data_IF_254131041403
#
_entry.id   IF_254131041403
#
_cell.length_a   1.000
_cell.length_b   1.000
_cell.length_c   1.000
_cell.angle_alpha   90.00
_cell.angle_beta   90.00
_cell.angle_gamma   90.00
#
_symmetry.space_group_name_H-M   'P 1'
#
loop_
_entity.id
_entity.type
_entity.pdbx_description
1 polymer ?
#
# COMPACT_ATOMS: atom_id res chain seq x y z
N UNK A 1 -1.13 -22.38 40.21
CA UNK A 1 -1.64 -21.20 39.61
C UNK A 1 -1.48 -21.11 38.29
N UNK A 2 -2.62 -20.60 37.77
CA UNK A 2 -2.81 -21.03 36.40
C UNK A 2 -3.08 -19.64 35.65
N UNK A 3 -1.76 -18.74 34.75
CA UNK A 3 -1.78 -17.87 34.94
C UNK A 3 -2.81 -17.71 33.64
N UNK A 4 -3.76 -17.33 33.29
CA UNK A 4 -4.54 -17.35 32.13
C UNK A 4 -3.67 -17.16 30.79
N UNK A 5 -4.32 -18.19 30.08
CA UNK A 5 -4.20 -17.78 28.75
C UNK A 5 -4.60 -16.62 27.94
N UNK A 6 -3.65 -15.75 27.11
CA UNK A 6 -4.09 -14.77 26.42
C UNK A 6 -5.21 -15.32 25.52
N UNK A 7 -6.41 -14.60 25.91
CA UNK A 7 -7.51 -14.59 25.26
C UNK A 7 -7.37 -14.50 24.08
N UNK A 8 -7.23 -15.70 22.88
CA UNK A 8 -6.92 -16.15 21.94
C UNK A 8 -8.67 -15.22 20.97
N UNK A 9 -8.05 -14.13 20.30
CA UNK A 9 -8.62 -13.54 19.49
C UNK A 9 -9.24 -14.04 18.52
N UNK A 10 -10.16 -14.35 18.10
CA UNK A 10 -10.41 -14.70 16.43
C UNK A 10 -9.89 -13.70 15.77
N UNK A 11 -8.69 -13.83 15.33
CA UNK A 11 -8.61 -13.33 13.84
C UNK A 11 -9.38 -13.16 12.62
N UNK A 12 -9.90 -11.98 12.75
CA UNK A 12 -10.24 -11.66 11.56
C UNK A 12 -9.70 -11.75 10.19
N UNK A 13 -9.88 -12.92 9.62
CA UNK A 13 -8.34 -13.49 8.33
C UNK A 13 -8.77 -11.80 7.59
N UNK A 14 -8.05 -11.44 7.87
CA UNK A 14 -7.43 -10.28 6.57
C UNK A 14 -6.33 -10.58 6.14
N UNK A 15 -6.12 -10.44 4.31
CA UNK A 15 -5.18 -10.97 4.21
C UNK A 15 -3.93 -10.53 3.77
N UNK A 16 -3.54 -8.93 4.58
CA UNK A 16 -1.96 -8.81 5.36
C UNK A 16 -1.80 -9.92 6.74
N UNK A 17 -2.77 -10.41 7.08
CA UNK A 17 -2.13 -10.99 8.84
C UNK A 17 -1.39 -12.56 7.65
N UNK A 18 -2.26 -13.12 6.92
CA UNK A 18 -2.22 -14.60 5.97
C UNK A 18 -0.87 -14.36 5.23
N UNK A 19 -0.76 -12.95 4.48
CA UNK A 19 0.43 -13.27 3.33
C UNK A 19 1.34 -12.28 3.71
N UNK A 20 2.51 -12.59 3.24
CA UNK A 20 3.99 -11.96 4.03
C UNK A 20 4.32 -10.60 3.44
N UNK A 21 3.85 -9.92 5.33
CA UNK A 21 4.30 -8.29 6.02
C UNK A 21 5.21 -7.48 4.58
N UNK A 22 6.01 -8.09 4.45
CA UNK A 22 6.61 -7.52 3.11
C UNK A 22 6.12 -6.70 1.88
N UNK A 23 5.30 -7.53 1.57
CA UNK A 23 4.43 -7.31 0.30
C UNK A 23 3.70 -5.75 0.10
N UNK A 24 2.85 -5.93 1.49
CA UNK A 24 2.33 -4.43 1.86
C UNK A 24 3.44 -3.08 1.89
N UNK A 25 4.53 -3.59 2.01
CA UNK A 25 5.54 -2.46 2.64
C UNK A 25 6.94 -2.97 1.58
N UNK A 26 6.24 -3.37 -0.06
CA UNK A 26 7.40 -3.79 -0.98
C UNK A 26 7.85 -2.23 -1.31
N UNK A 27 8.92 -1.73 -1.61
CA UNK A 27 9.88 -0.82 -3.02
C UNK A 27 9.03 -1.36 -4.28
N UNK A 28 9.02 -2.13 -4.85
CA UNK A 28 8.39 -2.72 -6.19
C UNK A 28 6.96 -2.19 -6.59
N UNK A 29 6.72 -1.47 -7.44
CA UNK A 29 5.66 -1.30 -8.00
C UNK A 29 4.63 -2.49 -8.00
N UNK A 30 5.12 -3.70 -8.85
CA UNK A 30 4.41 -5.18 -9.08
C UNK A 30 3.95 -5.56 -7.90
N UNK A 31 4.78 -5.66 -6.94
CA UNK A 31 4.47 -5.74 -5.59
C UNK A 31 3.22 -5.50 -4.74
N UNK A 32 3.82 -4.01 -4.51
CA UNK A 32 2.58 -3.03 -4.56
C UNK A 32 1.31 -3.33 -5.14
N UNK A 33 1.19 -3.46 -6.29
CA UNK A 33 0.10 -3.81 -7.26
C UNK A 33 -0.49 -5.37 -6.87
N UNK A 34 0.41 -6.00 -6.28
CA UNK A 34 0.01 -7.44 -5.91
C UNK A 34 -0.58 -7.61 -4.48
N UNK A 35 -0.24 -6.57 -3.61
CA UNK A 35 -0.72 -6.40 -2.22
C UNK A 35 -2.09 -5.89 -2.20
N UNK A 36 -2.15 -4.58 -3.16
CA UNK A 36 -3.56 -3.98 -3.72
C UNK A 36 -4.14 -4.67 -3.86
N UNK A 37 -4.08 -5.70 -5.21
CA UNK A 37 -5.09 -7.06 -5.23
C UNK A 37 -5.56 -7.94 -4.34
N UNK A 38 -4.65 -8.12 -3.75
CA UNK A 38 -4.90 -9.15 -2.15
C UNK A 38 -6.00 -8.26 -1.37
N UNK A 39 -5.58 -6.98 -0.78
CA UNK A 39 -6.53 -6.12 -0.39
C UNK A 39 -8.19 -6.02 -0.84
N UNK A 40 -8.47 -6.36 -2.03
CA UNK A 40 -9.59 -6.65 -2.42
C UNK A 40 -10.69 -6.98 -1.80
N UNK A 41 -10.58 -8.17 -0.63
CA UNK A 41 -11.29 -9.47 -0.32
C UNK A 41 -11.47 -8.71 0.69
N UNK A 42 -10.64 -7.99 1.63
CA UNK A 42 -10.44 -7.76 2.78
C UNK A 42 -12.20 -6.99 3.28
N UNK A 43 -12.62 -7.43 4.69
CA UNK A 43 -13.86 -6.97 5.26
C UNK A 43 -13.55 -5.80 5.43
N UNK A 44 -12.40 -4.89 6.35
CA UNK A 44 -12.15 -4.00 6.87
C UNK A 44 -11.36 -2.96 6.24
N UNK A 45 -11.86 -2.99 4.62
CA UNK A 45 -10.78 -1.77 3.70
C UNK A 45 -11.10 -0.44 4.15
N UNK A 46 -12.59 0.13 4.55
CA UNK A 46 -12.95 0.91 4.22
C UNK A 46 -12.08 1.86 5.83
N UNK A 47 -11.91 0.74 6.74
CA UNK A 47 -11.70 1.05 8.35
C UNK A 47 -10.05 1.57 8.31
N UNK A 48 -9.19 0.21 7.79
CA UNK A 48 -7.84 0.22 7.27
C UNK A 48 -7.63 1.49 6.38
N UNK A 49 -8.32 2.49 5.44
CA UNK A 49 -7.89 3.34 4.87
C UNK A 49 -8.32 4.71 5.67
N UNK A 50 -9.00 4.34 6.29
CA UNK A 50 -9.48 5.42 7.19
C UNK A 50 -8.53 5.99 8.43
N UNK A 51 -7.78 4.87 8.82
CA UNK A 51 -7.28 4.55 10.00
C UNK A 51 -5.40 5.03 9.30
N UNK A 52 -5.39 4.72 7.98
CA UNK A 52 -3.95 5.05 7.42
C UNK A 52 -4.12 6.64 6.98
N UNK A 53 -5.01 7.15 6.80
CA UNK A 53 -5.01 8.45 6.53
C UNK A 53 -5.01 9.59 7.68
N UNK A 54 -5.49 8.62 8.61
CA UNK A 54 -5.80 9.66 9.96
C UNK A 54 -4.14 9.93 10.98
N UNK A 55 -3.39 8.41 10.41
CA UNK A 55 -1.55 8.26 10.84
C UNK A 55 -0.96 8.97 9.87
N UNK A 56 -1.58 9.54 8.93
CA UNK A 56 -0.52 9.52 7.80
C UNK A 56 0.24 8.58 7.05
N UNK A 57 -0.08 7.42 6.86
CA UNK A 57 0.93 6.47 6.84
C UNK A 57 1.67 6.81 5.68
N UNK A 58 3.29 6.33 6.10
CA UNK A 58 4.42 7.25 5.36
C UNK A 58 4.37 6.70 3.27
N UNK A 59 4.47 5.52 3.61
CA UNK A 59 4.20 4.39 2.45
C UNK A 59 3.79 2.97 2.90
N UNK A 60 3.03 2.59 1.57
CA UNK A 60 2.81 0.68 1.76
C UNK A 60 1.37 0.50 1.19
N UNK A 61 0.73 -0.27 1.60
CA UNK A 61 -0.92 -0.60 1.05
C UNK A 61 -1.85 -0.86 2.27
N UNK A 62 -2.50 0.49 2.10
CA UNK A 62 -3.82 0.46 3.01
C UNK A 62 -4.93 0.48 2.45
N UNK A 63 -5.57 -0.40 2.91
CA UNK A 63 -7.28 -0.18 2.73
C UNK A 63 -7.47 -0.53 0.74
N UNK A 64 -6.59 -1.40 0.56
CA UNK A 64 -6.24 -1.70 -1.25
C UNK A 64 -6.22 -0.30 -2.12
N UNK A 65 -5.05 0.92 -1.50
CA UNK A 65 -4.81 1.81 -2.04
C UNK A 65 -3.24 1.88 -1.33
N UNK A 66 -2.67 2.52 -2.67
CA UNK A 66 -1.12 2.48 -2.36
C UNK A 66 -0.43 4.19 -1.64
N UNK A 67 0.25 4.19 -0.88
CA UNK A 67 0.41 5.25 -0.57
C UNK A 67 2.02 5.78 -0.46
N UNK A 68 2.12 6.99 -1.01
CA UNK A 68 3.39 7.19 -0.70
C UNK A 68 3.59 8.74 -0.51
N UNK A 69 4.66 9.26 0.64
CA UNK A 69 4.47 10.79 1.07
C UNK A 69 3.26 10.97 1.86
N UNK A 70 2.10 9.98 2.42
CA UNK A 70 1.48 10.39 3.49
C UNK A 70 0.62 10.31 1.92
N UNK A 71 0.60 10.39 0.68
CA UNK A 71 -1.08 10.79 -0.41
C UNK A 71 -1.01 9.49 -1.14
N UNK A 72 -2.59 9.04 -0.96
CA UNK A 72 -2.43 7.99 -2.01
C UNK A 72 -2.48 7.83 -3.57
N UNK A 73 -1.92 7.36 -3.83
CA UNK A 73 -1.13 6.83 -5.26
C UNK A 73 -2.08 6.06 -5.98
N UNK A 74 -2.48 6.30 -7.58
CA UNK A 74 -2.69 4.97 -8.41
C UNK A 74 -1.87 3.49 -8.09
N UNK A 75 -0.40 4.50 -8.79
CA UNK A 75 0.12 3.31 -9.06
C UNK A 75 2.02 3.56 -8.59
N UNK A 76 2.88 3.43 -7.74
CA UNK A 76 4.08 3.95 -7.79
C UNK A 76 4.87 3.54 -8.77
N UNK A 77 5.26 4.97 -9.75
CA UNK A 77 6.40 4.83 -10.10
C UNK A 77 7.76 4.48 -9.88
N UNK A 78 8.09 3.30 -11.04
CA UNK A 78 9.58 2.49 -10.63
C UNK A 78 10.55 3.56 -10.60
N UNK A 79 11.54 3.44 -10.03
CA UNK A 79 12.74 4.44 -10.22
C UNK A 79 13.31 3.49 -11.23
N UNK A 80 13.86 4.88 -11.68
CA UNK A 80 14.47 4.83 -13.31
C UNK A 80 14.56 6.49 -14.10
N UNK A 81 15.41 6.39 -14.82
CA UNK A 81 15.70 7.68 -15.45
C UNK A 81 14.88 8.46 -15.98
N UNK A 82 14.57 9.44 -16.23
CA UNK A 82 13.35 10.44 -16.27
C UNK A 82 13.55 10.80 -17.47
N UNK A 83 12.41 10.17 -17.96
CA UNK A 83 12.02 10.43 -19.65
C UNK A 83 12.51 11.43 -20.19
N UNK A 84 12.95 11.06 -21.10
CA UNK A 84 14.02 12.55 -21.72
C UNK A 84 12.72 13.45 -22.54
N UNK A 85 12.73 14.51 -21.54
CA UNK A 85 11.54 15.49 -22.33
C UNK A 85 11.75 15.91 -23.51
N UNK A 86 11.54 15.38 -24.84
CA UNK A 86 11.40 16.22 -26.22
C UNK A 86 10.34 17.02 -26.52
N UNK A 87 10.82 18.03 -25.40
CA UNK A 87 9.99 19.72 -25.82
C UNK A 87 11.13 19.89 -27.31
N UNK A 88 10.52 19.93 -28.20
CA UNK A 88 10.72 20.44 -29.44
C UNK A 88 10.40 21.70 -29.65
N UNK A 89 11.35 22.97 -29.35
CA UNK A 89 11.06 24.41 -29.87
C UNK A 89 10.13 24.50 -30.67
N UNK A 90 9.27 25.14 -30.89
CA UNK A 90 9.13 26.24 -32.04
C UNK A 90 9.51 26.95 -32.35
N UNK A 91 10.78 27.53 -32.46
CA UNK A 91 11.31 28.73 -32.46
C UNK A 91 12.37 28.76 -34.26
N UNK A 92 11.42 28.49 -35.47
CA UNK A 92 11.75 29.19 -36.25
C UNK A 92 10.79 29.53 -36.73
N UNK A 93 10.57 31.20 -36.90
CA UNK A 93 9.59 32.28 -37.39
C UNK A 93 11.02 33.69 -37.67
#
# INVERSE_FOLDING_TARGET
MSFGTCRNKTKLAVPCHEADPDLWFAENPVELERAKALCADCPIRRECLAAALERQEPWGVWGGEIFERGTIIARKRPRGRPRKNTVGNPAAA
#
